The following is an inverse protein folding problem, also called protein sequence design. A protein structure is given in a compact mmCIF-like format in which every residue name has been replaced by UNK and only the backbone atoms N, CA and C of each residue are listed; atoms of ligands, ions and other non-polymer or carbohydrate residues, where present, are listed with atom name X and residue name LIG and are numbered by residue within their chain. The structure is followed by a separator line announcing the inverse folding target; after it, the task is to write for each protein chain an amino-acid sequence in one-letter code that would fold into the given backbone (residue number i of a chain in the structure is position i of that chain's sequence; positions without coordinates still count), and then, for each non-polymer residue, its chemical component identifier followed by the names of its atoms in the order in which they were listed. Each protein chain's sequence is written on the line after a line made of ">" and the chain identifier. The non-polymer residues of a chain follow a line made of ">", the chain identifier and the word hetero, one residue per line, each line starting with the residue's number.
data_IF_199157435951
#
_entry.id   IF_199157435951
#
_cell.length_a   1.000
_cell.length_b   1.000
_cell.length_c   1.000
_cell.angle_alpha   90.00
_cell.angle_beta   90.00
_cell.angle_gamma   90.00
#
_symmetry.space_group_name_H-M   'P 1'
#
loop_
_entity.id
_entity.type
_entity.pdbx_description
1 polymer ?
#
# COMPACT_ATOMS: atom_id res chain seq x y z
N UNK A 1 47.83 -11.67 3.20
CA UNK A 1 46.69 -11.07 3.86
C UNK A 1 45.91 -9.97 3.60
N UNK A 2 44.52 -10.05 3.49
CA UNK A 2 43.63 -9.13 3.28
C UNK A 2 43.47 -8.14 4.40
N UNK A 3 43.91 -6.84 3.97
CA UNK A 3 43.85 -5.25 5.17
C UNK A 3 42.72 -5.00 4.43
N UNK A 4 41.49 -5.07 5.07
CA UNK A 4 40.21 -4.68 4.67
C UNK A 4 40.67 -3.55 6.27
N UNK A 5 40.51 -2.44 5.29
CA UNK A 5 40.44 -0.79 6.03
C UNK A 5 39.11 -0.99 7.05
N UNK A 6 40.10 -0.61 8.40
CA UNK A 6 38.64 -0.45 9.51
C UNK A 6 38.50 0.46 9.01
N UNK A 7 37.19 0.70 8.68
CA UNK A 7 36.14 1.69 8.94
C UNK A 7 36.25 2.52 10.42
N UNK A 8 36.39 3.49 10.90
CA UNK A 8 36.42 4.40 12.44
C UNK A 8 35.52 4.63 12.42
N UNK A 9 34.73 4.66 13.31
CA UNK A 9 33.76 5.74 14.02
C UNK A 9 33.59 7.03 13.44
N UNK A 10 34.35 7.17 13.42
CA UNK A 10 34.48 9.20 12.80
C UNK A 10 34.29 9.10 11.24
N UNK A 11 34.46 8.35 10.65
CA UNK A 11 33.75 8.61 8.80
C UNK A 11 32.64 7.77 8.90
N UNK A 12 31.35 7.31 10.10
CA UNK A 12 30.43 6.74 10.24
C UNK A 12 29.59 7.73 10.67
N UNK A 13 30.11 9.22 11.56
CA UNK A 13 29.56 10.41 12.32
C UNK A 13 29.27 11.66 10.95
N UNK A 14 29.61 11.44 9.89
CA UNK A 14 29.89 12.58 8.74
C UNK A 14 28.23 12.45 7.91
N UNK A 15 27.45 11.22 8.01
CA UNK A 15 25.80 11.40 7.44
C UNK A 15 24.78 12.68 8.07
N UNK A 16 25.38 13.58 7.34
CA UNK A 16 24.37 14.49 7.45
C UNK A 16 22.60 13.92 8.18
N UNK A 17 21.95 15.07 9.04
CA UNK A 17 20.71 14.47 8.98
C UNK A 17 19.83 14.54 7.93
N UNK A 18 20.03 15.38 7.13
CA UNK A 18 19.69 15.87 5.93
C UNK A 18 19.74 14.62 4.88
N UNK A 19 21.02 14.05 4.75
CA UNK A 19 21.57 12.55 3.93
C UNK A 19 20.63 11.62 4.78
N UNK A 20 20.41 11.43 5.49
CA UNK A 20 19.81 10.29 5.84
C UNK A 20 18.18 10.28 6.15
N UNK A 21 17.56 11.47 6.31
CA UNK A 21 15.94 12.05 5.41
C UNK A 21 15.92 11.60 4.02
N UNK A 22 17.22 12.22 3.26
CA UNK A 22 16.80 11.88 1.67
C UNK A 22 17.02 10.87 1.28
N UNK A 23 17.99 9.92 1.91
CA UNK A 23 17.51 8.19 2.32
C UNK A 23 16.37 7.48 2.11
N UNK A 24 16.04 7.93 3.71
CA UNK A 24 14.80 7.50 3.83
C UNK A 24 13.82 7.93 3.08
N UNK A 25 13.46 8.93 2.47
CA UNK A 25 12.53 8.96 1.71
C UNK A 25 12.70 8.37 0.59
N UNK A 26 14.01 8.34 -0.39
CA UNK A 26 14.28 7.43 -1.42
C UNK A 26 13.80 5.86 -1.34
N UNK A 27 13.94 5.12 -0.63
CA UNK A 27 13.67 4.00 0.12
C UNK A 27 12.54 3.91 0.37
N UNK A 28 10.96 5.06 1.20
CA UNK A 28 9.91 4.84 0.66
C UNK A 28 9.45 5.01 -0.71
N UNK A 29 9.95 5.87 -1.34
CA UNK A 29 9.14 5.78 -2.75
C UNK A 29 10.11 4.72 -3.63
N UNK A 30 11.00 4.05 -3.51
CA UNK A 30 11.59 3.03 -3.79
C UNK A 30 10.08 1.71 -3.61
N UNK A 31 10.06 1.57 -2.03
CA UNK A 31 9.40 0.56 -1.74
C UNK A 31 7.79 0.58 -2.60
N UNK A 32 7.33 2.49 -2.56
CA UNK A 32 6.06 2.43 -2.86
C UNK A 32 5.49 2.07 -4.65
N UNK A 33 7.00 2.40 -5.21
CA UNK A 33 6.88 2.49 -6.31
C UNK A 33 7.17 0.19 -7.01
N UNK A 34 8.20 0.20 -6.14
CA UNK A 34 7.88 -1.52 -6.00
C UNK A 34 6.18 -2.11 -6.07
N UNK A 35 5.35 -1.46 -5.31
CA UNK A 35 4.28 -2.06 -4.96
C UNK A 35 3.22 -1.31 -5.45
N UNK A 36 3.05 -0.53 -6.49
CA UNK A 36 2.58 0.21 -7.47
C UNK A 36 2.55 -0.97 -8.83
N UNK A 37 4.17 -1.44 -9.07
CA UNK A 37 4.27 -2.15 -10.08
C UNK A 37 3.92 -3.58 -10.05
N UNK A 38 3.89 -3.95 -8.67
CA UNK A 38 3.10 -5.26 -8.69
C UNK A 38 1.71 -5.27 -8.56
N UNK A 39 0.90 -4.17 -7.68
CA UNK A 39 -0.47 -4.03 -8.60
C UNK A 39 -1.16 -3.99 -10.04
N UNK A 40 -0.05 -3.00 -10.67
CA UNK A 40 -0.31 -3.38 -11.82
C UNK A 40 -0.21 -4.47 -12.55
N UNK A 41 1.03 -5.57 -12.52
CA UNK A 41 1.18 -6.85 -12.71
C UNK A 41 -0.17 -7.70 -11.85
N UNK A 42 -0.60 -7.59 -11.35
CA UNK A 42 -1.66 -8.10 -10.38
C UNK A 42 -3.13 -8.23 -11.55
N UNK A 43 -3.17 -6.78 -11.70
CA UNK A 43 -4.86 -6.37 -11.87
C UNK A 43 -4.84 -5.78 -13.40
N UNK A 44 -3.56 -5.46 -13.99
CA UNK A 44 -3.14 -4.94 -15.27
C UNK A 44 -4.12 -3.67 -15.15
N UNK A 45 -4.11 -2.61 -13.53
CA UNK A 45 -5.14 -1.49 -13.65
C UNK A 45 -3.47 -0.31 -13.08
N UNK A 46 -3.74 0.82 -13.56
CA UNK A 46 -3.00 1.64 -13.15
C UNK A 46 -3.71 2.31 -11.85
N UNK A 47 -2.48 2.86 -10.78
CA UNK A 47 -3.21 3.34 -9.88
C UNK A 47 -3.89 4.50 -9.75
N UNK A 48 -3.50 4.83 -10.97
CA UNK A 48 -4.48 6.21 -10.87
C UNK A 48 -3.64 7.81 -10.19
N UNK A 49 -2.53 7.67 -9.97
CA UNK A 49 -1.64 8.81 -9.11
C UNK A 49 -1.30 10.07 -9.90
N UNK A 50 -2.09 10.51 -10.92
CA UNK A 50 -1.92 11.68 -11.94
C UNK A 50 -2.32 12.71 -11.49
N UNK A 51 -2.95 12.93 -10.08
CA UNK A 51 -3.10 14.49 -9.62
C UNK A 51 -2.71 14.30 -8.07
N UNK A 52 -2.57 15.47 -6.97
CA UNK A 52 -2.23 15.93 -5.76
C UNK A 52 -3.44 15.22 -4.97
N UNK A 53 -4.59 14.55 -5.62
CA UNK A 53 -5.18 13.85 -4.84
C UNK A 53 -5.21 12.60 -4.03
N UNK A 54 -5.69 12.58 -3.11
CA UNK A 54 -5.15 11.31 -1.84
C UNK A 54 -5.89 10.07 -2.87
N UNK A 55 -5.02 8.75 -2.52
CA UNK A 55 -5.41 7.34 -2.96
C UNK A 55 -6.89 7.40 -2.60
N UNK A 56 -8.13 7.38 -2.72
CA UNK A 56 -8.95 7.42 -2.11
C UNK A 56 -10.21 6.77 -2.61
N UNK A 57 -10.99 5.17 -2.09
CA UNK A 57 -12.01 4.99 -2.96
C UNK A 57 -13.06 5.88 -2.75
N UNK A 58 -14.03 5.76 -3.45
CA UNK A 58 -15.19 6.80 -3.81
C UNK A 58 -16.38 6.22 -2.68
N UNK A 59 -16.56 5.90 -1.67
CA UNK A 59 -16.71 5.15 -0.47
C UNK A 59 -18.27 4.99 -0.32
N UNK A 60 -19.49 6.36 -1.32
CA UNK A 60 -20.44 5.87 -1.72
C UNK A 60 -20.47 4.47 -2.72
N UNK A 61 -19.98 4.21 -3.59
CA UNK A 61 -19.17 3.39 -4.75
C UNK A 61 -19.23 2.11 -4.08
N UNK A 62 -18.09 2.41 -2.62
CA UNK A 62 -18.20 0.67 -1.85
C UNK A 62 -19.20 -0.01 -1.26
N UNK A 63 -19.17 -0.93 -1.57
CA UNK A 63 -20.07 -1.91 -0.49
C UNK A 63 -19.13 -3.19 -0.04
N UNK A 64 -19.57 -3.41 1.28
CA UNK A 64 -19.38 -4.45 2.11
C UNK A 64 -20.18 -5.64 1.48
N UNK A 65 -18.70 -6.19 1.35
CA UNK A 65 -19.22 -8.09 0.54
C UNK A 65 -20.21 -8.92 1.55
N UNK A 66 -19.92 -8.68 3.04
CA UNK A 66 -20.37 -9.30 4.01
C UNK A 66 -22.25 -9.04 3.97
N UNK A 67 -22.08 -7.84 4.33
CA UNK A 67 -23.31 -6.99 4.82
C UNK A 67 -24.48 -6.45 3.55
N UNK A 68 -23.96 -6.48 2.25
CA UNK A 68 -24.45 -5.47 0.90
C UNK A 68 -24.37 -3.62 1.81
N UNK A 69 -23.54 -3.35 2.43
CA UNK A 69 -24.24 -1.70 2.71
C UNK A 69 -22.92 -1.12 2.27
N UNK A 70 -23.26 0.07 1.87
CA UNK A 70 -21.85 1.24 0.91
C UNK A 70 -21.04 2.04 2.20
N UNK A 71 -20.78 2.16 1.52
CA UNK A 71 -19.57 2.82 2.81
C UNK A 71 -18.48 2.53 3.30
N UNK A 72 -18.12 0.99 3.28
CA UNK A 72 -16.53 0.05 4.48
C UNK A 72 -16.46 -0.91 3.14
N UNK A 73 -15.55 -1.43 3.97
CA UNK A 73 -15.03 -3.10 3.23
C UNK A 73 -15.55 -4.07 4.45
N UNK A 74 -15.75 -4.87 4.07
CA UNK A 74 -15.93 -6.26 4.65
C UNK A 74 -15.36 -6.51 5.50
N UNK A 75 -13.35 -6.15 5.54
CA UNK A 75 -12.92 -6.22 6.46
C UNK A 75 -13.14 -5.06 7.76
N UNK A 76 -14.03 -3.98 7.62
CA UNK A 76 -14.31 -3.15 8.34
C UNK A 76 -15.51 -3.21 9.29
N UNK A 77 -16.70 -4.49 8.46
CA UNK A 77 -17.54 -4.54 9.60
C UNK A 77 -17.27 -5.45 10.75
N UNK A 78 -17.78 -4.69 12.06
CA UNK A 78 -17.94 -5.13 13.22
C UNK A 78 -18.76 -6.03 13.72
N UNK A 79 -19.97 -6.27 12.80
CA UNK A 79 -21.17 -6.77 12.77
C UNK A 79 -21.38 -8.85 12.80
N UNK A 80 -21.97 -9.26 13.34
CA UNK A 80 -21.98 -11.04 12.96
C UNK A 80 -22.43 -11.04 12.03
N UNK A 81 -21.96 -11.80 10.80
CA UNK A 81 -22.59 -12.73 9.92
C UNK A 81 -23.89 -12.30 10.00
N UNK A 82 -24.61 -11.49 8.92
CA UNK A 82 -25.82 -11.60 8.23
C UNK A 82 -26.39 -13.41 7.96
N UNK A 83 -26.85 -14.35 8.86
CA UNK A 83 -27.23 -15.50 8.29
C UNK A 83 -28.74 -15.77 6.95
N UNK A 84 -28.81 -14.32 6.93
CA UNK A 84 -29.71 -13.77 5.66
C UNK A 84 -29.98 -13.87 4.79
N UNK A 85 -29.67 -15.24 3.98
CA UNK A 85 -30.01 -15.66 2.56
C UNK A 85 -30.48 -14.88 1.35
N UNK A 86 -30.26 -15.17 0.05
CA UNK A 86 -29.43 -16.13 -0.83
C UNK A 86 -28.50 -16.21 -1.70
N UNK A 87 -27.85 -17.11 -1.99
CA UNK A 87 -26.93 -17.21 -3.15
C UNK A 87 -27.22 -16.79 -4.35
N UNK A 88 -26.76 -15.14 -4.22
CA UNK A 88 -26.94 -14.54 -5.64
C UNK A 88 -26.09 -15.48 -6.42
N UNK A 89 -26.47 -15.30 -7.61
CA UNK A 89 -24.77 -16.14 -8.62
C UNK A 89 -23.82 -14.94 -8.90
N UNK A 90 -22.73 -15.69 -9.00
CA UNK A 90 -21.64 -14.69 -9.46
C UNK A 90 -21.77 -14.41 -10.97
N UNK A 91 -21.76 -12.94 -11.50
CA UNK A 91 -21.70 -12.62 -12.73
C UNK A 91 -20.48 -13.21 -12.90
N UNK A 92 -20.18 -14.20 -14.02
CA UNK A 92 -18.85 -14.01 -14.63
C UNK A 92 -18.32 -13.21 -14.97
N UNK A 93 -17.24 -12.63 -15.10
CA UNK A 93 -16.26 -12.13 -15.59
C UNK A 93 -14.95 -12.94 -16.26
#
# INVERSE_FOLDING_TARGET
>A
QSSSPQLDNEDLKQIDENDLEEIDLKWQMAMLTMRARKFLQKTGRNLGVNGPTSMGFDMEKVECYNFHRKGHFARECRSPKDTRRPAVAEPQR
#
